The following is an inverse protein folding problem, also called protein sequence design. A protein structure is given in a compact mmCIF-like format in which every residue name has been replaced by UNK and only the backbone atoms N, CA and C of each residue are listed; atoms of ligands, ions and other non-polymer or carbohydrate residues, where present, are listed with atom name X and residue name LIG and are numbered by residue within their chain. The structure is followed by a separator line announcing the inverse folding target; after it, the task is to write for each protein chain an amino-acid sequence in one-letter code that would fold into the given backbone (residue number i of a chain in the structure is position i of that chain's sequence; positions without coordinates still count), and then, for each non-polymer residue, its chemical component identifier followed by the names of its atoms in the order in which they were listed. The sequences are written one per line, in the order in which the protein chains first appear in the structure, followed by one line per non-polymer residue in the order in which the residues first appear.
data_IF_248043217794
#
_entry.id   IF_248043217794
#
_cell.length_a   1.000
_cell.length_b   1.000
_cell.length_c   1.000
_cell.angle_alpha   90.00
_cell.angle_beta   90.00
_cell.angle_gamma   90.00
#
_symmetry.space_group_name_H-M   'P 1'
#
loop_
_entity.id
_entity.type
_entity.pdbx_description
1 polymer ?
#
# COMPACT_ATOMS: atom_id res chain seq x y z
N UNK A 1 -10.85 18.22 0.51
CA UNK A 1 -10.16 18.79 1.08
C UNK A 1 -8.76 19.47 0.27
N UNK A 2 -9.00 20.83 0.49
CA UNK A 2 -8.21 21.21 -0.41
C UNK A 2 -6.58 22.23 0.77
N UNK A 3 -5.29 21.63 0.44
CA UNK A 3 -4.86 21.99 1.28
C UNK A 3 -3.34 22.34 0.27
N UNK A 4 -3.07 23.85 0.22
CA UNK A 4 -1.91 23.81 -0.48
C UNK A 4 -0.55 23.15 -0.18
N UNK A 5 0.17 23.60 -1.28
CA UNK A 5 1.75 22.59 -1.33
C UNK A 5 2.37 23.03 0.29
N UNK A 6 2.19 24.08 0.56
CA UNK A 6 3.02 24.86 1.57
C UNK A 6 2.63 23.85 2.89
N UNK A 7 1.29 23.58 2.87
CA UNK A 7 0.82 23.00 4.03
C UNK A 7 0.56 22.00 4.10
N UNK A 8 0.89 20.60 3.37
CA UNK A 8 1.06 19.08 3.33
C UNK A 8 1.95 18.59 4.43
N UNK A 9 3.36 19.01 4.51
CA UNK A 9 3.64 18.79 5.53
C UNK A 9 3.08 18.95 7.62
N UNK A 10 2.39 20.05 7.63
CA UNK A 10 1.97 20.36 8.69
C UNK A 10 0.55 19.60 8.82
N UNK A 11 -0.23 19.72 7.52
CA UNK A 11 -1.22 18.21 7.26
C UNK A 11 -1.05 17.33 7.91
N UNK A 12 0.17 16.48 7.23
CA UNK A 12 0.14 15.14 7.46
C UNK A 12 0.94 15.14 8.65
N UNK A 13 1.22 16.12 9.59
CA UNK A 13 1.88 16.08 10.90
C UNK A 13 0.90 15.97 11.89
N UNK A 14 -0.54 16.73 11.50
CA UNK A 14 -1.76 16.93 11.93
C UNK A 14 -2.41 15.67 12.28
N UNK A 15 -2.01 14.36 11.65
CA UNK A 15 -2.92 13.29 11.46
C UNK A 15 -2.60 12.89 12.83
N UNK A 16 -3.86 11.72 13.25
CA UNK A 16 -3.98 10.90 14.61
C UNK A 16 -2.94 9.59 14.64
N UNK A 17 -2.09 10.05 14.75
CA UNK A 17 -0.60 8.47 14.96
C UNK A 17 -1.06 7.77 15.75
N UNK A 18 -2.34 8.03 16.80
CA UNK A 18 -2.29 6.99 18.03
C UNK A 18 -2.71 5.62 17.73
N UNK A 19 -2.14 4.54 18.33
CA UNK A 19 -2.19 3.07 17.83
C UNK A 19 -4.02 3.09 17.24
N UNK A 20 -4.63 3.57 18.08
CA UNK A 20 -6.31 2.85 17.70
C UNK A 20 -6.26 4.26 16.04
N UNK A 21 -5.75 5.54 16.27
CA UNK A 21 -6.05 5.66 14.64
C UNK A 21 -5.72 5.32 13.77
N UNK A 22 -4.74 4.56 13.90
CA UNK A 22 -3.80 4.03 12.86
C UNK A 22 -4.67 2.54 12.76
N UNK A 23 -5.32 1.94 13.25
CA UNK A 23 -5.69 1.05 13.57
C UNK A 23 -7.53 0.85 12.62
N UNK A 24 -7.76 2.47 13.04
CA UNK A 24 -9.13 2.70 12.60
C UNK A 24 -8.92 3.24 10.95
N UNK A 25 -7.75 3.55 10.29
CA UNK A 25 -7.38 4.20 9.31
C UNK A 25 -7.14 2.68 8.37
N UNK A 26 -6.39 1.68 8.94
CA UNK A 26 -6.55 0.21 8.52
C UNK A 26 -7.56 -0.45 7.67
N UNK A 27 -8.51 -0.48 9.14
CA UNK A 27 -9.82 -1.06 8.73
C UNK A 27 -10.82 -0.26 7.65
N UNK A 28 -11.12 1.30 7.82
CA UNK A 28 -11.45 1.93 6.56
C UNK A 28 -11.08 1.57 5.33
N UNK A 29 -9.54 1.78 5.33
CA UNK A 29 -8.93 0.95 3.79
C UNK A 29 -9.41 0.26 3.26
N UNK A 30 -9.53 -0.99 4.40
CA UNK A 30 -9.84 -2.49 4.46
C UNK A 30 -11.40 -2.81 3.66
N UNK A 31 -11.77 -2.11 4.17
CA UNK A 31 -13.47 -2.32 3.53
C UNK A 31 -13.84 -1.55 2.38
N UNK A 32 -12.51 0.18 2.56
CA UNK A 32 -13.08 0.24 0.75
C UNK A 32 -12.46 0.04 -0.08
N UNK A 33 -11.00 -1.04 0.10
CA UNK A 33 -10.96 -1.90 -1.05
C UNK A 33 -11.61 -2.96 -1.39
N UNK A 34 -12.40 -3.71 -0.23
CA UNK A 34 -13.51 -4.91 -0.50
C UNK A 34 -14.44 -4.92 -0.52
N UNK A 35 -14.94 -3.59 -0.54
CA UNK A 35 -16.20 -2.98 -1.04
C UNK A 35 -16.19 -2.39 -3.12
N UNK A 36 -15.03 -1.95 -3.60
CA UNK A 36 -14.49 -1.53 -4.67
C UNK A 36 -14.23 -2.70 -5.28
N UNK A 37 -13.50 -3.95 -4.74
CA UNK A 37 -12.94 -5.21 -5.85
C UNK A 37 -13.22 -6.39 -5.39
N UNK A 38 -13.83 -6.99 -4.39
CA UNK A 38 -14.32 -8.08 -3.97
C UNK A 38 -15.85 -7.79 -3.81
N UNK A 39 -16.42 -7.28 -3.13
CA UNK A 39 -18.14 -7.26 -3.10
C UNK A 39 -18.97 -6.22 -4.06
N UNK A 40 -18.63 -7.02 -5.35
CA UNK A 40 -19.17 -6.48 -6.38
C UNK A 40 -20.06 -7.30 -6.88
N UNK A 41 -21.36 -7.27 -7.77
CA UNK A 41 -22.77 -8.22 -7.92
C UNK A 41 -22.02 -8.99 -9.01
N UNK A 42 -21.00 -8.45 -10.13
CA UNK A 42 -20.02 -9.22 -11.03
C UNK A 42 -18.96 -8.96 -10.94
N UNK A 43 -17.95 -9.76 -9.84
CA UNK A 43 -16.58 -9.38 -9.53
C UNK A 43 -15.86 -10.35 -10.47
N UNK A 44 -14.78 -9.96 -11.00
CA UNK A 44 -13.55 -10.23 -11.26
C UNK A 44 -12.37 -10.52 -10.67
N UNK A 45 -11.45 -11.63 -11.18
CA UNK A 45 -10.13 -11.91 -10.46
C UNK A 45 -9.09 -10.49 -9.99
N UNK A 46 -9.58 -9.67 -10.54
CA UNK A 46 -8.94 -8.34 -10.56
C UNK A 46 -8.56 -8.08 -8.91
N UNK A 47 -9.49 -8.16 -7.96
CA UNK A 47 -9.14 -7.32 -6.26
C UNK A 47 -8.07 -8.70 -6.01
N UNK A 48 -8.75 -10.19 -6.29
CA UNK A 48 -7.35 -11.09 -6.09
C UNK A 48 -5.56 -10.79 -6.59
N UNK A 49 -5.75 -10.36 -7.91
CA UNK A 49 -4.67 -10.51 -8.53
C UNK A 49 -4.19 -9.24 -8.32
N UNK A 50 -4.52 -8.35 -7.62
CA UNK A 50 -3.85 -6.77 -6.74
C UNK A 50 -3.11 -7.69 -5.74
N UNK A 51 -3.80 -8.20 -4.74
CA UNK A 51 -3.30 -8.82 -4.05
C UNK A 51 -2.38 -10.11 -3.95
N UNK A 52 -1.96 -10.59 -5.11
CA UNK A 52 -0.89 -11.28 -5.14
C UNK A 52 0.35 -10.88 -5.90
N UNK A 53 -0.15 -10.22 -6.52
CA UNK A 53 1.21 -8.47 -7.33
C UNK A 53 1.62 -8.11 -5.71
N UNK A 54 0.80 -7.62 -5.05
CA UNK A 54 1.37 -7.08 -3.49
C UNK A 54 2.21 -8.21 -2.92
N UNK A 55 1.71 -9.04 -2.99
CA UNK A 55 2.56 -10.37 -1.63
C UNK A 55 3.95 -10.57 -2.79
N UNK A 56 3.77 -10.68 -3.95
CA UNK A 56 5.23 -10.76 -4.92
C UNK A 56 6.22 -9.66 -4.95
N UNK A 57 5.53 -8.33 -4.81
CA UNK A 57 6.21 -7.29 -4.64
C UNK A 57 7.28 -7.44 -3.25
N UNK A 58 6.23 -7.49 -1.92
CA UNK A 58 6.78 -7.59 -0.60
C UNK A 58 7.94 -8.36 -0.64
N UNK A 59 7.32 -10.02 -1.10
CA UNK A 59 8.21 -10.88 -1.02
C UNK A 59 9.79 -10.77 -1.89
N UNK A 60 9.33 -9.83 -2.98
CA UNK A 60 10.53 -9.37 -4.19
C UNK A 60 11.53 -8.45 -2.68
N UNK A 61 11.00 -7.52 -2.21
CA UNK A 61 11.47 -6.61 -1.49
C UNK A 61 12.19 -7.64 -0.53
N UNK A 62 11.80 -8.37 -0.07
CA UNK A 62 12.39 -8.96 1.09
C UNK A 62 13.68 -9.73 0.91
N UNK A 63 13.84 -10.51 -0.27
CA UNK A 63 14.27 -11.23 -1.09
C UNK A 63 15.54 -10.20 -1.56
N UNK A 64 15.10 -8.68 -2.16
CA UNK A 64 16.31 -7.99 -2.65
C UNK A 64 17.61 -8.08 -1.83
N UNK A 65 17.42 -7.83 -0.78
CA UNK A 65 18.84 -8.07 -0.20
C UNK A 65 20.05 -8.91 -0.13
N UNK A 66 18.98 -10.26 -0.22
CA UNK A 66 20.05 -11.36 -0.53
C UNK A 66 20.28 -11.75 -1.77
N UNK A 67 19.21 -10.73 -3.21
CA UNK A 67 19.62 -11.12 -4.22
C UNK A 67 20.48 -10.02 -4.81
N UNK A 68 20.60 -8.91 -4.21
CA UNK A 68 21.24 -7.70 -4.29
C UNK A 68 23.11 -7.65 -4.13
N UNK A 69 23.10 -8.81 -3.59
CA UNK A 69 25.09 -9.17 -3.37
C UNK A 69 25.28 -9.36 -4.41
N UNK A 70 25.41 -10.19 -5.24
CA UNK A 70 25.84 -10.65 -6.49
C UNK A 70 26.25 -9.69 -7.75
N UNK A 71 25.90 -8.71 -7.68
CA UNK A 71 25.58 -7.70 -8.71
C UNK A 71 26.63 -6.56 -8.66
N UNK A 72 28.23 -6.09 -9.08
CA UNK A 72 28.42 -4.98 -9.55
C UNK A 72 28.10 -4.25 -10.77
N UNK A 73 27.64 -5.08 -11.40
CA UNK A 73 27.51 -4.27 -12.89
C UNK A 73 25.80 -3.81 -13.20
N UNK A 74 25.44 -2.47 -14.09
CA UNK A 74 24.05 -2.73 -14.04
C UNK A 74 23.73 -3.30 -15.27
N UNK A 75 22.66 -3.70 -15.50
CA UNK A 75 22.21 -4.23 -17.08
C UNK A 75 21.60 -3.06 -17.79
N UNK A 76 22.25 -3.50 -19.10
CA UNK A 76 21.52 -2.56 -19.95
C UNK A 76 20.20 -2.53 -19.96
#
# INVERSE_FOLDING_TARGET
MDVKLNELGAWLGGRDFTPNGILSAIRRGHDRYYNKYINVKKGGIGGVAMLLVGYVAISYLWEYDHIKHDRWRKYH
#
